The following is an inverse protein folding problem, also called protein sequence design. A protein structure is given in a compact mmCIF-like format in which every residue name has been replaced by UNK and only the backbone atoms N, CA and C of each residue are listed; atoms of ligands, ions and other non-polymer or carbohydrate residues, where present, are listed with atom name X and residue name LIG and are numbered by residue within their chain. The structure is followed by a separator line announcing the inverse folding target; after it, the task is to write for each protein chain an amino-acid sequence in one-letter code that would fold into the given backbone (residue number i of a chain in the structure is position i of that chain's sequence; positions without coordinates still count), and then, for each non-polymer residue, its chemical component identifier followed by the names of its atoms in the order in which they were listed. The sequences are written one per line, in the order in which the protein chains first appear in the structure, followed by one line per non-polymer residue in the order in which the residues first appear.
data_IF_065009976216
#
_entry.id   IF_065009976216
#
_cell.length_a   1.000
_cell.length_b   1.000
_cell.length_c   1.000
_cell.angle_alpha   90.00
_cell.angle_beta   90.00
_cell.angle_gamma   90.00
#
_symmetry.space_group_name_H-M   'P 1'
#
loop_
_entity.id
_entity.type
_entity.pdbx_description
1 polymer ?
#
# COMPACT_ATOMS: atom_id res chain seq x y z
N UNK A 1 -5.39 -9.10 27.04
CA UNK A 1 -5.15 -7.44 26.87
C UNK A 1 -6.15 -7.15 25.94
N UNK A 2 -6.44 -5.81 25.95
CA UNK A 2 -7.06 -5.39 24.18
C UNK A 2 -5.02 -4.35 23.83
N UNK A 3 -5.69 -4.96 22.53
CA UNK A 3 -4.42 -4.39 21.41
C UNK A 3 -4.85 -2.85 20.87
N UNK A 4 -3.75 -2.69 20.97
CA UNK A 4 -4.01 -0.94 20.45
C UNK A 4 -4.23 -1.52 19.00
N UNK A 5 -4.99 -0.32 17.88
CA UNK A 5 -5.11 -0.49 16.55
C UNK A 5 -5.36 1.41 16.51
N UNK A 6 -4.00 1.79 15.52
CA UNK A 6 -4.06 3.10 15.26
C UNK A 6 -3.78 3.73 13.48
N UNK A 7 -4.47 4.66 13.32
CA UNK A 7 -4.16 4.81 12.30
C UNK A 7 -3.67 5.89 12.30
N UNK A 8 -2.78 6.28 11.47
CA UNK A 8 -1.80 7.30 11.38
C UNK A 8 -1.75 7.98 9.58
N UNK A 9 -2.59 9.50 9.58
CA UNK A 9 -3.03 9.89 8.64
C UNK A 9 -1.59 10.45 7.71
N UNK A 10 -0.59 10.67 8.17
CA UNK A 10 0.66 10.99 7.56
C UNK A 10 1.93 10.00 8.41
N UNK A 11 2.92 9.48 7.50
CA UNK A 11 4.32 9.21 8.20
C UNK A 11 4.78 10.18 9.19
N UNK A 12 4.59 11.43 9.23
CA UNK A 12 5.31 12.34 10.16
C UNK A 12 4.64 12.83 10.92
N UNK A 13 3.45 11.96 11.23
CA UNK A 13 2.55 12.18 12.25
C UNK A 13 2.69 10.79 13.32
N UNK A 14 3.64 10.33 12.32
CA UNK A 14 3.99 8.43 13.34
C UNK A 14 5.24 8.93 13.89
N UNK A 15 5.88 9.30 15.06
CA UNK A 15 7.21 9.01 15.85
C UNK A 15 7.69 6.98 15.34
N UNK A 16 8.33 7.24 15.08
CA UNK A 16 8.95 5.31 14.87
C UNK A 16 9.13 4.49 16.03
N UNK A 17 9.37 5.14 17.25
CA UNK A 17 9.30 4.82 18.32
C UNK A 17 7.96 4.21 19.03
N UNK A 18 6.56 5.02 18.42
CA UNK A 18 5.22 4.61 18.36
C UNK A 18 5.09 3.13 17.73
N UNK A 19 5.67 2.81 16.77
CA UNK A 19 5.44 1.65 15.60
C UNK A 19 6.25 0.40 16.41
N UNK A 20 7.30 0.57 17.65
CA UNK A 20 8.07 -0.47 17.90
C UNK A 20 7.26 -1.50 18.27
N UNK A 21 7.68 -3.10 17.83
CA UNK A 21 7.39 -4.21 18.69
C UNK A 21 5.27 -4.92 17.43
N UNK A 22 4.90 -3.71 17.13
CA UNK A 22 4.05 -4.03 16.22
C UNK A 22 4.37 -4.17 14.84
N UNK A 23 2.74 -4.94 14.79
CA UNK A 23 2.70 -4.79 13.31
C UNK A 23 2.33 -3.51 12.20
N UNK A 24 2.82 -2.85 11.02
CA UNK A 24 2.80 -1.84 10.64
C UNK A 24 1.90 -2.62 8.92
N UNK A 25 1.26 -1.60 8.54
CA UNK A 25 0.46 -1.47 6.69
C UNK A 25 1.00 -0.07 6.38
N UNK A 26 1.36 -0.28 5.48
CA UNK A 26 2.02 0.99 4.71
C UNK A 26 1.22 1.19 3.88
N UNK A 27 0.49 2.30 3.63
CA UNK A 27 -0.92 2.60 2.76
C UNK A 27 0.02 3.59 1.82
N UNK A 28 -0.43 3.45 0.60
CA UNK A 28 -0.27 4.82 -0.65
C UNK A 28 -1.25 3.82 -2.01
N UNK A 29 -2.40 4.35 -1.73
CA UNK A 29 -3.65 3.23 -2.67
C UNK A 29 -3.50 4.09 -3.81
N UNK A 30 -3.01 5.40 -4.02
CA UNK A 30 -3.04 5.52 -5.89
C UNK A 30 -1.57 6.67 -5.69
N UNK A 31 -0.23 5.76 -5.86
CA UNK A 31 -0.62 4.41 -6.34
C UNK A 31 0.36 3.02 -5.79
N UNK A 32 1.37 3.85 -4.83
CA UNK A 32 2.68 2.70 -5.12
C UNK A 32 2.11 1.64 -4.19
N UNK A 33 1.20 1.51 -3.45
CA UNK A 33 1.00 -0.19 -2.66
C UNK A 33 0.09 -1.04 -3.67
N UNK A 34 -0.89 -0.57 -4.66
CA UNK A 34 -1.41 -1.01 -5.43
C UNK A 34 -0.70 -1.63 -6.50
N UNK A 35 0.31 -0.89 -6.69
CA UNK A 35 1.54 -1.26 -8.09
C UNK A 35 2.23 -2.28 -7.69
N UNK A 36 2.84 -2.61 -6.02
CA UNK A 36 3.81 -3.48 -5.66
C UNK A 36 2.76 -4.99 -5.44
N UNK A 37 1.54 -4.58 -5.18
CA UNK A 37 0.61 -5.67 -4.76
C UNK A 37 0.73 -6.27 -6.32
N UNK A 38 0.10 -6.26 -7.60
CA UNK A 38 0.03 -5.79 -8.78
C UNK A 38 1.20 -6.64 -9.23
N UNK A 39 2.34 -6.22 -9.09
CA UNK A 39 3.64 -6.81 -9.86
C UNK A 39 3.66 -8.15 -8.50
N UNK A 40 3.99 -8.17 -7.75
CA UNK A 40 4.09 -9.51 -6.96
C UNK A 40 3.14 -10.61 -7.17
N UNK A 41 1.54 -10.10 -7.29
CA UNK A 41 0.69 -10.88 -7.84
C UNK A 41 0.99 -11.52 -9.59
N UNK A 42 1.74 -10.42 -10.26
CA UNK A 42 2.13 -11.29 -11.22
C UNK A 42 3.34 -12.05 -11.61
N UNK A 43 4.01 -12.39 -10.38
CA UNK A 43 5.75 -13.10 -10.30
C UNK A 43 6.61 -12.49 -10.27
N UNK A 44 6.94 -11.03 -10.33
CA UNK A 44 7.85 -10.61 -9.50
C UNK A 44 8.57 -11.36 -8.42
N UNK A 45 9.80 -11.60 -8.44
CA UNK A 45 10.18 -12.27 -7.60
C UNK A 45 10.06 -11.38 -6.03
N UNK A 46 10.61 -10.58 -5.85
CA UNK A 46 10.47 -9.59 -5.29
C UNK A 46 10.27 -7.90 -5.41
N UNK A 47 10.01 -7.20 -4.62
CA UNK A 47 10.42 -5.50 -4.72
C UNK A 47 11.13 -4.98 -4.08
N UNK A 48 12.08 -4.33 -4.07
CA UNK A 48 13.17 -3.67 -3.42
C UNK A 48 12.73 -2.22 -3.94
N UNK A 49 12.28 -1.40 -2.57
CA UNK A 49 12.05 -0.05 -2.45
C UNK A 49 13.37 0.74 -2.58
N UNK A 50 13.29 2.30 -3.24
CA UNK A 50 14.49 2.62 -3.57
C UNK A 50 13.91 3.72 -2.89
N UNK A 51 15.19 5.04 -2.09
CA UNK A 51 15.07 6.21 -1.98
C UNK A 51 15.23 7.03 -3.16
N UNK A 52 16.14 6.64 -4.23
CA UNK A 52 16.59 7.20 -5.59
C UNK A 52 16.15 6.73 -6.52
N UNK A 53 16.53 7.66 -7.65
CA UNK A 53 16.66 6.76 -8.81
C UNK A 53 17.94 6.13 -9.03
N UNK A 54 19.18 6.18 -8.39
CA UNK A 54 19.96 6.29 -8.51
C UNK A 54 20.68 4.98 -7.60
N UNK A 55 19.51 5.18 -6.71
CA UNK A 55 19.90 3.50 -5.85
C UNK A 55 19.33 2.39 -6.60
N UNK A 56 18.04 3.06 -7.31
CA UNK A 56 17.55 1.50 -7.99
C UNK A 56 17.97 1.32 -9.20
N UNK A 57 19.14 2.20 -10.07
CA UNK A 57 19.60 1.91 -11.00
C UNK A 57 21.34 0.53 -10.52
N UNK A 58 21.53 1.25 -9.60
CA UNK A 58 22.69 0.10 -9.05
C UNK A 58 22.04 -0.50 -8.26
N UNK A 59 21.11 -0.79 -7.96
CA UNK A 59 20.48 -2.43 -7.54
C UNK A 59 20.44 -3.17 -8.99
N UNK A 60 20.22 -2.43 -10.21
CA UNK A 60 20.24 -3.13 -11.38
C UNK A 60 21.03 -3.59 -11.60
N UNK A 61 22.63 -2.85 -11.88
CA UNK A 61 23.79 -2.87 -11.79
C UNK A 61 24.86 -4.32 -11.14
N UNK A 62 23.76 -4.25 -10.58
CA UNK A 62 24.35 -5.95 -9.25
C UNK A 62 24.17 -6.65 -9.80
N UNK A 63 23.50 -6.84 -10.69
CA UNK A 63 22.51 -8.21 -11.49
C UNK A 63 22.78 -8.28 -13.02
N UNK A 64 22.40 -10.10 -13.41
CA UNK A 64 22.48 -9.95 -14.83
C UNK A 64 21.55 -8.86 -15.97
N UNK A 65 21.94 -8.82 -16.66
CA UNK A 65 20.83 -7.96 -17.69
C UNK A 65 19.38 -8.80 -17.75
N UNK A 66 18.47 -7.79 -17.23
CA UNK A 66 16.99 -8.77 -17.87
C UNK A 66 16.47 -9.60 -16.16
N UNK A 67 17.11 -9.41 -15.12
CA UNK A 67 16.67 -9.86 -14.37
C UNK A 67 15.91 -8.68 -12.87
N UNK A 68 16.81 -7.35 -13.50
CA UNK A 68 15.77 -6.62 -12.65
C UNK A 68 15.07 -5.38 -13.68
N UNK A 69 13.96 -4.91 -13.31
CA UNK A 69 13.21 -4.07 -14.00
C UNK A 69 13.25 -2.82 -12.98
N UNK A 70 12.95 -1.63 -13.84
CA UNK A 70 13.36 -0.38 -13.05
C UNK A 70 11.80 -0.08 -13.29
N UNK A 71 10.99 0.27 -11.85
CA UNK A 71 9.73 0.99 -12.16
C UNK A 71 9.91 1.94 -10.55
N UNK A 72 8.76 3.26 -11.39
CA UNK A 72 8.74 4.44 -10.47
C UNK A 72 8.01 5.76 -11.12
N UNK A 73 8.03 6.59 -10.29
CA UNK A 73 7.15 7.87 -10.99
C UNK A 73 8.08 9.02 -9.88
N UNK A 74 8.31 10.11 -10.14
CA UNK A 74 7.58 11.58 -9.84
C UNK A 74 7.14 13.05 -10.52
N UNK A 75 6.07 12.97 -9.79
CA UNK A 75 5.42 13.85 -9.53
C UNK A 75 3.79 13.09 -10.83
N UNK A 76 4.08 11.77 -10.57
CA UNK A 76 3.10 10.85 -11.20
C UNK A 76 3.38 10.39 -12.53
N UNK A 77 4.48 10.55 -12.79
CA UNK A 77 4.99 9.92 -14.38
C UNK A 77 6.35 9.88 -13.97
N UNK A 78 6.23 8.50 -15.22
CA UNK A 78 7.46 7.47 -14.80
C UNK A 78 8.83 8.24 -15.00
N UNK A 79 9.41 7.77 -14.27
CA UNK A 79 11.47 8.66 -14.14
C UNK A 79 12.08 8.03 -15.74
N UNK A 80 12.48 8.92 -16.48
CA UNK A 80 13.32 8.99 -17.81
C UNK A 80 14.49 7.67 -17.21
N UNK A 81 14.82 7.14 -18.25
CA UNK A 81 15.27 5.90 -18.01
C UNK A 81 14.90 4.60 -17.56
N UNK A 82 13.90 4.57 -17.14
CA UNK A 82 13.40 3.57 -16.06
C UNK A 82 11.94 2.94 -17.39
N UNK A 83 12.30 1.44 -16.96
CA UNK A 83 11.51 0.38 -17.43
C UNK A 83 10.14 0.63 -17.71
N UNK A 84 9.26 0.90 -16.38
CA UNK A 84 7.86 1.10 -16.37
C UNK A 84 7.43 2.42 -15.10
N UNK A 85 6.49 2.67 -15.45
CA UNK A 85 5.81 3.84 -14.53
C UNK A 85 5.25 3.32 -13.07
N UNK A 86 3.76 3.81 -12.37
CA UNK A 86 3.37 3.53 -11.42
C UNK A 86 2.44 3.51 -11.50
N UNK A 87 1.55 2.88 -12.71
CA UNK A 87 0.70 2.07 -12.86
C UNK A 87 0.49 0.54 -12.92
N UNK A 88 -0.26 0.63 -11.68
CA UNK A 88 -0.65 -1.10 -12.19
C UNK A 88 -0.91 -1.97 -13.45
N UNK A 89 -1.50 -1.61 -14.38
CA UNK A 89 -1.37 -1.76 -15.35
C UNK A 89 -0.47 -2.09 -16.29
N UNK A 90 0.89 -1.74 -15.84
CA UNK A 90 1.94 -1.63 -16.46
C UNK A 90 2.90 -2.66 -16.21
N UNK A 91 2.53 -3.72 -15.22
CA UNK A 91 3.43 -4.86 -13.90
C UNK A 91 2.56 -5.86 -14.62
N UNK A 92 2.75 -6.55 -15.88
CA UNK A 92 2.11 -7.97 -16.50
C UNK A 92 3.22 -8.61 -15.85
N UNK A 93 2.38 -10.30 -16.07
CA UNK A 93 3.40 -11.43 -16.09
C UNK A 93 4.52 -11.16 -16.49
N UNK A 94 4.60 -10.64 -18.13
CA UNK A 94 5.73 -10.47 -18.87
C UNK A 94 6.40 -9.72 -18.77
N UNK A 95 6.43 -8.82 -18.13
CA UNK A 95 7.33 -7.36 -17.71
C UNK A 95 7.81 -7.81 -16.53
N UNK A 96 7.19 -8.87 -15.31
CA UNK A 96 8.37 -8.51 -14.19
C UNK A 96 8.18 -9.95 -13.69
N UNK A 97 7.49 -11.11 -14.78
CA UNK A 97 7.51 -12.15 -13.86
C UNK A 97 9.07 -12.75 -13.97
N UNK A 98 9.32 -13.49 -12.50
CA UNK A 98 10.78 -13.79 -11.99
C UNK A 98 11.86 -12.78 -11.57
N UNK A 99 11.36 -11.78 -11.84
CA UNK A 99 12.27 -10.18 -11.76
C UNK A 99 12.52 -9.91 -10.76
N UNK A 100 13.36 -9.33 -10.40
CA UNK A 100 13.65 -7.93 -8.69
C UNK A 100 12.80 -6.93 -9.80
N UNK A 101 11.48 -6.15 -9.10
CA UNK A 101 11.15 -5.09 -9.21
C UNK A 101 12.18 -3.73 -7.91
N UNK A 102 13.33 -3.14 -8.92
CA UNK A 102 13.47 -2.14 -8.10
C UNK A 102 12.79 -1.07 -7.91
N UNK A 103 12.31 -0.52 -7.47
CA UNK A 103 10.85 0.65 -7.19
C UNK A 103 11.44 1.85 -6.66
N UNK A 104 11.03 3.26 -6.75
CA UNK A 104 10.71 4.06 -5.96
C UNK A 104 9.82 4.95 -6.38
N UNK A 105 9.39 6.10 -5.86
CA UNK A 105 8.18 6.58 -5.42
C UNK A 105 8.48 7.86 -4.89
N UNK A 106 7.82 8.43 -4.36
CA UNK A 106 7.75 10.19 -4.28
C UNK A 106 7.28 9.87 -2.47
N UNK A 107 6.17 9.52 -2.13
CA UNK A 107 5.42 9.00 -1.04
C UNK A 107 5.29 7.71 -0.68
N UNK A 108 5.66 6.86 -1.02
CA UNK A 108 5.10 5.10 -0.67
C UNK A 108 6.68 4.62 0.48
N UNK A 109 8.37 5.40 -0.54
CA UNK A 109 9.28 5.11 0.13
C UNK A 109 9.27 5.54 1.49
N UNK A 110 8.65 6.61 1.81
CA UNK A 110 8.70 7.73 2.77
C UNK A 110 8.16 7.02 4.02
N UNK A 111 7.08 6.27 4.06
CA UNK A 111 6.36 5.72 4.93
C UNK A 111 6.65 4.41 5.26
N UNK A 112 7.17 3.69 4.14
CA UNK A 112 8.27 2.46 4.66
C UNK A 112 9.14 2.44 5.45
N UNK A 113 10.05 3.42 5.19
CA UNK A 113 11.23 4.09 5.95
C UNK A 113 10.73 4.23 7.31
N UNK A 114 10.00 4.90 7.25
CA UNK A 114 8.95 5.58 9.20
C UNK A 114 8.79 4.03 9.67
N UNK A 115 8.28 2.80 9.10
CA UNK A 115 8.12 1.80 9.75
C UNK A 115 9.06 0.76 9.88
N UNK A 116 10.16 1.32 9.56
CA UNK A 116 11.25 0.31 9.84
C UNK A 116 11.77 -0.39 11.95
N UNK A 117 11.30 0.11 12.32
CA UNK A 117 11.22 0.01 14.09
C UNK A 117 10.43 -1.22 13.66
N UNK A 118 9.04 -1.16 13.12
CA UNK A 118 8.44 -2.78 13.44
C UNK A 118 8.80 -3.22 13.63
N UNK A 119 8.01 -4.67 14.48
CA UNK A 119 7.75 -5.84 13.90
C UNK A 119 7.84 -6.75 13.02
N UNK A 120 7.06 -6.73 11.97
CA UNK A 120 6.29 -6.90 10.67
C UNK A 120 6.05 -6.24 9.80
N UNK A 121 6.18 -5.25 8.73
CA UNK A 121 5.52 -4.18 7.79
C UNK A 121 5.52 -4.89 6.70
N UNK A 122 3.98 -4.70 6.45
CA UNK A 122 2.44 -5.01 5.32
C UNK A 122 2.50 -4.15 4.27
N UNK A 123 2.25 -4.19 3.19
CA UNK A 123 1.79 -3.46 1.89
C UNK A 123 0.27 -3.51 1.73
N UNK A 124 -0.24 -2.51 1.82
CA UNK A 124 -1.96 -2.73 2.09
C UNK A 124 -2.68 -1.92 0.72
N UNK A 125 -3.55 -1.83 -0.05
CA UNK A 125 -4.35 -1.31 -0.80
C UNK A 125 -5.86 -2.24 -0.88
N UNK A 126 -6.40 -1.46 -1.60
CA UNK A 126 -7.75 -2.57 -2.02
C UNK A 126 -7.98 -3.78 -2.61
N UNK A 127 -6.95 -3.99 -3.59
CA UNK A 127 -6.82 -5.05 -3.98
C UNK A 127 -6.71 -6.49 -3.06
N UNK A 128 -6.40 -6.09 -2.15
CA UNK A 128 -5.91 -7.13 -1.11
C UNK A 128 -5.89 -6.61 0.35
N UNK A 129 -7.06 -6.22 0.43
CA UNK A 129 -8.15 -5.72 1.50
C UNK A 129 -8.02 -6.98 2.67
N UNK A 130 -8.94 -8.01 1.69
CA UNK A 130 -9.58 -9.37 2.83
C UNK A 130 -7.97 -9.76 3.08
N UNK A 131 -7.25 -10.30 2.73
CA UNK A 131 -5.60 -11.05 2.86
C UNK A 131 -5.17 -9.76 3.81
N UNK A 132 -4.71 -8.70 4.14
CA UNK A 132 -4.52 -8.23 4.84
C UNK A 132 -5.29 -8.05 6.46
N UNK A 133 -6.39 -7.97 5.87
CA UNK A 133 -7.46 -8.48 7.69
C UNK A 133 -7.21 -10.01 8.23
N UNK A 134 -7.40 -10.54 7.48
CA UNK A 134 -6.83 -11.84 7.57
C UNK A 134 -5.69 -12.50 8.28
N UNK A 135 -4.44 -11.65 7.74
CA UNK A 135 -2.79 -11.33 8.08
C UNK A 135 -2.88 -10.71 9.54
N UNK A 136 -3.64 -10.16 9.71
CA UNK A 136 -3.89 -9.40 11.00
C UNK A 136 -4.46 -9.57 12.07
N UNK A 137 -5.75 -10.71 11.87
CA UNK A 137 -6.20 -11.18 13.01
C UNK A 137 -5.84 -12.39 13.61
N UNK A 138 -4.33 -12.94 13.32
CA UNK A 138 -4.29 -13.81 14.07
C UNK A 138 -2.84 -12.90 14.84
N UNK A 139 -2.26 -11.71 14.79
CA UNK A 139 -1.35 -10.79 15.31
C UNK A 139 -1.52 -10.84 16.74
N UNK A 140 -1.01 -11.20 17.72
CA UNK A 140 -0.89 -10.87 19.02
C UNK A 140 -0.21 -9.04 19.39
N UNK A 141 0.07 -8.87 18.44
CA UNK A 141 1.03 -7.14 18.55
C UNK A 141 -0.28 -6.10 18.17
N UNK A 142 0.36 -4.69 18.97
CA UNK A 142 -0.49 -3.79 18.19
C UNK A 142 -0.39 -3.47 16.74
N UNK A 143 -1.19 -2.58 16.26
CA UNK A 143 -1.40 -2.39 14.85
C UNK A 143 -1.46 -1.15 14.58
N UNK A 144 -0.53 -0.68 13.33
CA UNK A 144 -0.64 0.77 12.68
C UNK A 144 -0.63 0.66 11.66
N UNK A 145 -1.82 1.33 10.81
CA UNK A 145 -2.06 1.55 9.65
C UNK A 145 -1.56 3.49 9.14
N UNK A 146 -0.53 3.07 8.61
CA UNK A 146 0.11 4.26 8.24
C UNK A 146 -0.12 4.96 6.62
N UNK A 147 -1.14 5.48 6.61
CA UNK A 147 -1.30 6.12 4.98
C UNK A 147 0.16 7.14 4.62
N UNK A 148 0.54 7.31 3.20
CA UNK A 148 1.67 8.07 3.23
C UNK A 148 1.14 9.61 3.05
N UNK A 149 -0.28 10.04 2.18
CA UNK A 149 -0.11 10.69 1.72
C UNK A 149 -0.10 11.38 0.73
N UNK A 150 0.13 12.61 0.02
CA UNK A 150 0.74 13.22 -0.58
C UNK A 150 1.20 14.64 -0.66
N UNK A 151 2.71 14.50 -0.70
CA UNK A 151 3.55 15.96 -0.54
C UNK A 151 3.11 16.67 0.90
N UNK A 152 2.87 15.59 2.02
CA UNK A 152 2.80 15.87 3.35
C UNK A 152 1.37 16.03 3.53
N UNK A 153 0.53 15.55 2.46
CA UNK A 153 -0.38 16.32 2.67
C UNK A 153 -1.86 14.90 2.75
N UNK A 154 -2.59 14.70 3.84
CA UNK A 154 -3.68 13.58 3.89
C UNK A 154 -4.55 13.60 2.63
N UNK A 155 -4.80 12.50 2.48
CA UNK A 155 -5.46 12.14 1.37
C UNK A 155 -6.40 11.02 1.32
N UNK A 156 -7.64 11.14 0.74
CA UNK A 156 -8.95 10.44 0.86
C UNK A 156 -8.91 9.28 0.91
N UNK A 157 -7.90 8.69 -0.17
CA UNK A 157 -7.57 7.30 -0.74
C UNK A 157 -6.74 6.45 0.73
N UNK A 158 -6.02 6.96 1.09
CA UNK A 158 -5.41 6.14 2.20
C UNK A 158 -5.91 5.94 3.23
N UNK A 159 -7.20 6.97 3.63
CA UNK A 159 -7.63 7.00 5.04
C UNK A 159 -9.10 5.97 4.53
N UNK A 160 -9.45 5.84 3.61
CA UNK A 160 -10.65 5.01 2.97
C UNK A 160 -10.30 3.79 3.05
N UNK A 161 -8.83 3.03 3.04
CA UNK A 161 -8.37 1.89 2.92
C UNK A 161 -8.26 1.52 3.98
N UNK A 162 -7.61 2.57 4.89
CA UNK A 162 -7.58 2.48 6.48
C UNK A 162 -8.76 2.23 7.05
N UNK A 163 -9.74 2.95 7.03
CA UNK A 163 -11.00 2.78 7.15
C UNK A 163 -11.50 1.50 6.99
N UNK A 164 -11.47 0.91 5.69
CA UNK A 164 -12.01 -0.39 5.68
C UNK A 164 -11.21 -1.62 6.28
N UNK A 165 -10.49 -1.36 6.79
CA UNK A 165 -9.32 -2.37 7.27
C UNK A 165 -9.90 -2.07 8.85
N UNK A 166 -9.70 -1.17 9.71
CA UNK A 166 -10.34 -0.83 10.94
C UNK A 166 -11.63 -1.54 11.02
N UNK A 167 -12.82 -1.03 10.09
CA UNK A 167 -13.94 -1.37 9.87
C UNK A 167 -14.17 -2.99 9.89
N UNK A 168 -13.70 -3.81 9.01
CA UNK A 168 -13.53 -5.36 9.35
C UNK A 168 -12.42 -6.00 10.13
N UNK A 169 -12.03 -5.39 10.64
CA UNK A 169 -11.13 -5.90 12.18
C UNK A 169 -11.75 -5.59 13.37
N UNK A 170 -12.58 -5.02 13.29
CA UNK A 170 -13.59 -4.31 14.85
C UNK A 170 -14.40 -5.43 14.37
N UNK A 171 -15.11 -4.92 13.20
CA UNK A 171 -16.65 -5.85 13.30
C UNK A 171 -16.13 -7.49 13.27
N UNK A 172 -14.74 -7.93 13.33
CA UNK A 172 -14.24 -9.35 13.93
C UNK A 172 -14.65 -9.69 15.26
N UNK A 173 -13.67 -8.94 16.04
CA UNK A 173 -13.30 -8.88 17.11
C UNK A 173 -13.13 -7.32 17.85
N UNK A 174 -14.69 -6.60 18.09
CA UNK A 174 -14.95 -5.59 18.76
C UNK A 174 -14.49 -5.13 20.49
N UNK A 175 -14.29 -6.34 21.12
CA UNK A 175 -13.09 -6.45 22.32
C UNK A 175 -11.97 -6.63 22.08
N UNK A 176 -11.51 -6.53 21.32
CA UNK A 176 -10.21 -7.18 21.36
C UNK A 176 -9.24 -5.63 20.82
N UNK A 177 -9.93 -4.95 20.57
CA UNK A 177 -8.99 -3.35 19.41
C UNK A 177 -9.34 -1.95 20.71
N UNK A 178 -8.14 -1.34 20.87
CA UNK A 178 -8.33 0.10 21.76
C UNK A 178 -8.18 1.07 20.16
N UNK A 179 -9.23 1.89 19.71
CA UNK A 179 -8.81 2.37 18.51
C UNK A 179 -8.73 4.04 18.84
N UNK A 180 -7.44 4.26 18.12
CA UNK A 180 -7.25 6.21 18.21
C UNK A 180 -8.41 6.76 17.37
N UNK A 181 -8.33 8.07 17.69
CA UNK A 181 -9.04 9.05 16.82
C UNK A 181 -9.49 8.81 15.65
N UNK A 182 -8.31 9.18 14.65
CA UNK A 182 -8.33 8.85 13.56
C UNK A 182 -8.21 7.40 12.99
N UNK A 183 -8.71 6.39 13.96
CA UNK A 183 -9.14 4.84 12.91
C UNK A 183 -10.66 5.07 13.91
N UNK A 184 -11.44 5.66 14.24
CA UNK A 184 -12.71 5.90 14.50
C UNK A 184 -13.22 6.51 13.08
N UNK A 185 -12.81 7.66 13.15
CA UNK A 185 -12.66 8.83 12.26
C UNK A 185 -12.49 7.75 10.20
N UNK A 186 -11.48 7.10 10.02
CA UNK A 186 -11.49 6.26 9.22
C UNK A 186 -12.24 5.63 8.86
N UNK A 187 -12.64 4.54 10.11
CA UNK A 187 -13.86 3.53 10.07
C UNK A 187 -15.26 4.26 9.83
N UNK A 188 -16.00 5.44 9.95
CA UNK A 188 -16.91 6.40 9.90
C UNK A 188 -16.69 6.72 8.22
N UNK A 189 -15.77 7.10 7.89
CA UNK A 189 -15.57 7.35 6.42
C UNK A 189 -15.95 6.68 5.54
N UNK A 190 -15.27 5.30 5.63
CA UNK A 190 -15.51 3.94 5.40
C UNK A 190 -16.98 3.83 5.22
N UNK A 191 -17.65 3.53 6.27
CA UNK A 191 -19.38 3.46 6.20
C UNK A 191 -19.98 4.42 5.97
N UNK A 192 -19.97 5.47 5.36
CA UNK A 192 -20.45 6.67 5.17
C UNK A 192 -20.24 6.00 3.45
N UNK A 193 -19.25 6.08 2.69
CA UNK A 193 -18.72 5.88 1.81
C UNK A 193 -19.94 4.26 1.03
N UNK A 194 -19.78 3.45 2.18
CA UNK A 194 -20.21 2.29 1.09
C UNK A 194 -21.55 2.37 1.82
N UNK A 195 -22.20 3.19 2.72
CA UNK A 195 -23.50 2.97 2.87
C UNK A 195 -24.46 3.22 2.12
N UNK A 196 -25.12 1.72 1.86
CA UNK A 196 -26.65 2.00 0.62
C UNK A 196 -25.55 1.48 -0.61
N UNK A 197 -24.37 1.74 -0.46
CA UNK A 197 -23.77 1.10 -1.96
C UNK A 197 -24.26 -0.33 -2.39
N UNK A 198 -24.73 -0.21 -4.01
CA UNK A 198 -25.10 -1.50 -4.33
C UNK A 198 -23.63 -2.53 -4.77
N UNK A 199 -22.81 -1.99 -4.84
CA UNK A 199 -21.32 -2.54 -4.84
C UNK A 199 -20.52 -1.31 -4.69
N UNK A 200 -19.94 -1.97 -3.15
CA UNK A 200 -18.84 -1.33 -2.76
C UNK A 200 -18.02 -0.77 -3.51
N UNK A 201 -17.16 -1.71 -5.07
CA UNK A 201 -15.95 -1.15 -5.50
C UNK A 201 -16.31 0.02 -6.42
N UNK A 202 -17.53 0.13 -6.70
CA UNK A 202 -18.17 1.58 -7.81
C UNK A 202 -18.05 2.32 -6.80
N UNK A 203 -18.02 2.52 -5.28
CA UNK A 203 -18.30 3.48 -4.51
C UNK A 203 -17.25 3.88 -3.88
N UNK A 204 -16.23 3.00 -3.95
CA UNK A 204 -14.76 2.98 -3.78
C UNK A 204 -14.33 3.83 -5.02
N UNK A 205 -14.02 3.49 -5.85
CA UNK A 205 -13.88 4.35 -7.44
C UNK A 205 -14.55 5.74 -7.40
N UNK A 206 -15.80 6.05 -7.29
CA UNK A 206 -16.08 7.17 -7.44
C UNK A 206 -16.00 8.14 -5.96
N UNK A 207 -15.70 7.80 -5.00
CA UNK A 207 -14.83 8.39 -3.47
C UNK A 207 -13.81 8.73 -4.24
N UNK A 208 -12.77 8.29 -5.12
CA UNK A 208 -11.12 7.99 -4.82
C UNK A 208 -10.78 8.92 -6.11
N UNK A 209 -11.52 8.89 -7.24
CA UNK A 209 -11.65 9.96 -8.44
C UNK A 209 -12.18 11.54 -7.62
N UNK A 210 -12.48 11.64 -6.47
CA UNK A 210 -12.86 13.03 -5.92
C UNK A 210 -11.62 13.29 -5.02
N UNK A 211 -11.01 12.71 -4.36
CA UNK A 211 -9.80 12.89 -3.38
C UNK A 211 -8.78 13.60 -4.38
N UNK A 212 -7.56 14.28 -3.61
CA UNK A 212 -6.57 14.57 -4.35
C UNK A 212 -5.39 13.77 -4.96
N UNK A 213 -5.66 12.44 -4.79
CA UNK A 213 -4.68 11.64 -5.36
C UNK A 213 -5.41 11.79 -6.79
N UNK A 214 -7.01 11.05 -6.56
CA UNK A 214 -7.05 10.92 -7.79
C UNK A 214 -7.38 12.07 -9.27
N UNK A 215 -7.68 13.37 -8.36
CA UNK A 215 -7.72 14.46 -9.61
C UNK A 215 -6.22 14.82 -10.24
N UNK A 216 -5.53 14.36 -9.65
CA UNK A 216 -4.12 14.44 -10.03
C UNK A 216 -3.97 13.27 -11.19
N UNK A 217 -4.57 11.75 -10.48
CA UNK A 217 -4.53 11.06 -11.54
C UNK A 217 -5.31 11.40 -13.22
N UNK A 218 -6.82 12.05 -12.73
CA UNK A 218 -7.12 12.36 -13.95
C UNK A 218 -6.76 13.48 -14.58
N UNK A 219 -5.93 14.41 -13.78
CA UNK A 219 -5.05 15.11 -14.83
C UNK A 219 -4.09 14.93 -15.65
N UNK A 220 -3.41 13.64 -14.91
CA UNK A 220 -2.26 13.17 -16.01
C UNK A 220 -2.87 12.11 -17.22
N UNK A 221 -4.09 11.77 -17.28
CA UNK A 221 -4.92 10.51 -17.93
C UNK A 221 -4.89 9.36 -17.69
N UNK A 222 -4.69 9.07 -16.05
CA UNK A 222 -4.87 7.65 -15.66
C UNK A 222 -6.18 6.99 -14.96
N UNK A 223 -6.90 7.52 -15.55
CA UNK A 223 -8.59 7.27 -15.00
C UNK A 223 -8.92 6.05 -14.55
N UNK A 224 -7.93 4.86 -15.78
CA UNK A 224 -7.60 3.56 -15.91
C UNK A 224 -7.57 2.50 -14.40
N UNK A 225 -6.08 3.85 -14.10
CA UNK A 225 -5.12 3.41 -12.27
C UNK A 225 -6.54 3.40 -11.33
N UNK A 226 -7.28 4.59 -11.48
CA UNK A 226 -8.22 4.52 -10.37
C UNK A 226 -9.08 3.39 -10.41
N UNK A 227 -9.62 3.08 -11.87
CA UNK A 227 -10.74 1.91 -11.58
C UNK A 227 -9.71 0.47 -11.11
N UNK A 228 -8.59 0.36 -11.86
CA UNK A 228 -7.76 -0.72 -11.35
C UNK A 228 -7.97 -0.72 -9.82
N UNK A 229 -7.34 0.68 -8.82
CA UNK A 229 -6.66 0.51 -7.54
C UNK A 229 -8.26 0.36 -6.50
N UNK A 230 -9.19 0.73 -7.33
CA UNK A 230 -10.79 0.89 -6.66
C UNK A 230 -10.96 -0.55 -6.11
N UNK A 231 -10.43 -1.85 -7.16
CA UNK A 231 -11.55 -2.94 -6.94
C UNK A 231 -11.18 -3.86 -5.64
N UNK A 232 -11.94 -4.38 -5.19
CA UNK A 232 -11.85 -4.61 -3.79
C UNK A 232 -11.60 -6.41 -3.30
N UNK A 233 -10.32 -6.98 -2.57
CA UNK A 233 -9.90 -8.59 -2.58
C UNK A 233 -9.56 -8.78 -3.99
N UNK A 234 -9.45 -8.07 -5.07
CA UNK A 234 -8.82 -8.96 -6.12
C UNK A 234 -7.62 -10.00 -5.98
N UNK A 235 -6.92 -10.44 -5.26
CA UNK A 235 -6.37 -10.78 -4.87
C UNK A 235 -5.52 -11.16 -3.61
N UNK A 236 -5.04 -12.69 -2.98
CA UNK A 236 -4.73 -12.52 -1.43
C UNK A 236 -3.23 -12.36 -1.46
N UNK A 237 -1.93 -11.54 -2.78
CA UNK A 237 -1.03 -11.19 -2.31
C UNK A 237 -1.24 -10.17 -0.65
N UNK A 238 0.49 -10.66 0.09
CA UNK A 238 0.47 -9.92 0.89
C UNK A 238 2.04 -9.51 1.13
N UNK A 239 2.13 -8.03 0.55
CA UNK A 239 3.48 -7.80 0.64
C UNK A 239 4.19 -7.19 1.79
N UNK A 240 5.44 -8.43 2.62
CA UNK A 240 5.63 -8.24 3.86
C UNK A 240 7.25 -7.55 3.72
N UNK A 241 7.72 -6.54 4.32
CA UNK A 241 9.15 -6.26 4.16
C UNK A 241 9.92 -6.89 4.90
N UNK A 242 11.17 -7.83 4.12
CA UNK A 242 12.21 -8.24 5.12
C UNK A 242 13.10 -7.83 5.70
N UNK A 243 13.76 -7.15 7.20
CA UNK A 243 14.19 -6.53 7.67
C UNK A 243 16.15 -6.79 7.14
N UNK A 244 16.12 -8.24 6.73
CA UNK A 244 17.64 -8.71 6.06
C UNK A 244 17.83 -8.53 4.95
N UNK A 245 16.64 -8.69 4.22
CA UNK A 245 17.13 -8.04 2.62
C UNK A 245 16.71 -6.55 1.96
N UNK A 246 16.16 -6.34 2.96
CA UNK A 246 15.61 -4.73 2.18
C UNK A 246 14.41 -4.74 1.33
N UNK A 247 13.77 -6.29 0.88
CA UNK A 247 13.13 -6.81 0.05
C UNK A 247 11.33 -6.41 0.34
N UNK A 248 10.28 -6.17 -1.02
CA UNK A 248 9.21 -6.58 -0.09
C UNK A 248 9.09 -8.17 -0.94
N UNK A 249 8.21 -8.84 0.08
CA UNK A 249 8.28 -10.67 -0.64
C UNK A 249 6.55 -10.91 -0.33
N UNK A 250 5.92 -11.47 -1.50
CA UNK A 250 4.51 -12.15 -1.44
C UNK A 250 4.89 -13.06 0.07
N UNK A 251 4.21 -12.91 1.16
CA UNK A 251 3.84 -13.67 1.91
C UNK A 251 2.42 -14.22 2.63
N UNK A 252 1.75 -13.81 1.76
CA UNK A 252 0.12 -14.73 1.22
C UNK A 252 0.02 -15.95 0.75
N UNK A 253 -1.01 -16.01 0.38
CA UNK A 253 -1.05 -17.45 -0.11
C UNK A 253 -0.78 -17.16 -1.99
N UNK A 254 -0.75 -18.50 -2.55
CA UNK A 254 -0.60 -18.55 -3.77
C UNK A 254 -2.37 -18.23 -3.96
N UNK A 255 -2.41 -17.74 -4.73
CA UNK A 255 -3.32 -17.74 -5.88
C UNK A 255 -4.07 -18.59 -6.83
#
# INVERSE_FOLDING_TARGET
MRRKLSVHLLPDLCPPEVLRGGTTVVIDVLRASSTIVTALQNGASAVSPCGSPEEAESIRDQYPAGQVVLGGERGGVRIEGFDLGNSPAEYTAEAVGKRLLAFTTTNGTRALLRSLSSRSILIGCFLNLEAIVQRLQDGGADLHLVCAGTDGVVTGEDVLFAGATVSALVTDQPESWVQNDSAQLASRLWSSVVAGATDPASAVHDFLRGTRGGQNLLTLGYDSDICLCSQISTTAVVPEYDLQSGELQNTGGAV
#
